data_IF_474748669015
#
_entry.id   IF_474748669015
#
_cell.length_a   1.000
_cell.length_b   1.000
_cell.length_c   1.000
_cell.angle_alpha   90.00
_cell.angle_beta   90.00
_cell.angle_gamma   90.00
#
_symmetry.space_group_name_H-M   'P 1'
#
loop_
_entity.id
_entity.type
_entity.pdbx_description
1 polymer ?
#
# COMPACT_ATOMS: atom_id res chain seq x y z
N UNK A 1 -8.88 -13.81 -21.14
CA UNK A 1 -9.88 -13.50 -21.46
C UNK A 1 -10.09 -13.76 -19.86
N UNK A 2 -10.28 -12.26 -18.89
CA UNK A 2 -10.16 -12.59 -17.58
C UNK A 2 -11.72 -12.64 -17.28
N UNK A 3 -12.23 -13.11 -16.00
CA UNK A 3 -13.54 -13.36 -15.69
C UNK A 3 -14.01 -12.26 -14.70
N UNK A 4 -14.62 -11.76 -15.18
CA UNK A 4 -15.40 -10.73 -14.66
C UNK A 4 -15.50 -10.95 -12.73
N UNK A 5 -15.59 -11.59 -12.33
CA UNK A 5 -15.56 -12.19 -11.07
C UNK A 5 -13.84 -12.08 -10.31
N UNK A 6 -12.98 -11.83 -11.11
CA UNK A 6 -12.10 -11.67 -10.53
C UNK A 6 -11.56 -10.15 -10.81
N UNK A 7 -11.88 -10.00 -11.49
CA UNK A 7 -11.51 -7.98 -11.20
C UNK A 7 -12.41 -7.76 -10.08
N UNK A 8 -13.52 -7.89 -9.75
CA UNK A 8 -14.43 -7.65 -8.69
C UNK A 8 -13.70 -8.14 -7.51
N UNK A 9 -13.01 -9.21 -7.36
CA UNK A 9 -12.18 -9.83 -6.21
C UNK A 9 -10.73 -9.01 -6.06
N UNK A 10 -10.12 -8.77 -6.85
CA UNK A 10 -9.14 -7.87 -7.34
C UNK A 10 -9.31 -6.70 -6.40
N UNK A 11 -10.18 -5.81 -7.31
CA UNK A 11 -10.30 -4.32 -6.73
C UNK A 11 -11.00 -4.35 -5.03
N UNK A 12 -11.86 -5.26 -5.01
CA UNK A 12 -11.98 -6.05 -3.25
C UNK A 12 -10.80 -5.73 -2.15
N UNK A 13 -9.98 -6.54 -2.51
CA UNK A 13 -8.41 -7.03 -1.94
C UNK A 13 -7.67 -5.85 -1.98
N UNK A 14 -7.59 -4.79 -3.08
CA UNK A 14 -6.70 -3.70 -3.11
C UNK A 14 -7.71 -2.53 -2.22
N UNK A 15 -8.84 -2.35 -2.31
CA UNK A 15 -9.72 -1.68 -0.94
C UNK A 15 -9.42 -1.92 0.34
N UNK A 16 -9.89 -3.36 0.63
CA UNK A 16 -9.38 -3.97 2.02
C UNK A 16 -7.71 -3.77 2.66
N UNK A 17 -6.70 -3.71 1.11
CA UNK A 17 -5.37 -3.36 2.01
C UNK A 17 -5.09 -2.17 2.16
N UNK A 18 -5.80 -1.22 1.19
CA UNK A 18 -5.48 0.01 1.56
C UNK A 18 -6.35 0.83 2.44
N UNK A 19 -7.10 0.10 2.65
CA UNK A 19 -8.21 0.75 4.21
C UNK A 19 -7.60 0.31 5.29
N UNK A 20 -6.96 -0.88 5.67
CA UNK A 20 -6.10 -1.53 6.74
C UNK A 20 -4.63 -1.00 7.02
N UNK A 21 -3.98 -0.68 5.47
CA UNK A 21 -2.21 -0.41 5.63
C UNK A 21 -2.96 1.39 6.18
N UNK A 22 -3.76 2.51 5.58
CA UNK A 22 -3.63 3.55 6.02
C UNK A 22 -4.21 3.51 7.26
N UNK A 23 -5.10 2.15 7.96
CA UNK A 23 -5.27 2.83 9.27
C UNK A 23 -4.33 2.53 10.48
N UNK A 24 -3.73 1.29 10.01
CA UNK A 24 -2.32 0.58 10.46
C UNK A 24 -0.79 1.48 10.66
N UNK A 25 -0.77 2.33 9.50
CA UNK A 25 0.12 3.40 9.08
C UNK A 25 0.12 4.89 9.83
N UNK A 26 -1.03 5.34 9.47
CA UNK A 26 -1.98 6.89 9.70
C UNK A 26 -2.29 7.02 10.25
N UNK A 27 -3.92 6.49 10.80
CA UNK A 27 -4.62 6.63 11.68
C UNK A 27 -4.30 6.18 13.09
N UNK A 28 -3.53 5.06 13.26
CA UNK A 28 -3.38 4.16 14.44
C UNK A 28 -2.75 5.04 15.62
N UNK A 29 -2.15 6.82 15.21
CA UNK A 29 -1.64 7.52 15.90
C UNK A 29 -2.47 8.16 16.54
N UNK A 30 -3.30 8.37 16.59
CA UNK A 30 -4.77 9.51 16.70
C UNK A 30 -6.01 8.50 17.25
N UNK A 31 -6.38 7.20 16.53
CA UNK A 31 -7.42 6.56 17.02
C UNK A 31 -6.72 5.33 18.23
N UNK A 32 -7.66 4.97 19.06
CA UNK A 32 -7.72 3.88 20.04
C UNK A 32 -7.41 2.72 19.36
N UNK A 33 -6.87 1.67 20.09
CA UNK A 33 -6.48 0.25 19.64
C UNK A 33 -8.08 -0.41 19.26
N UNK A 34 -8.09 -1.32 18.31
CA UNK A 34 -9.02 -1.54 17.47
C UNK A 34 -9.64 -3.30 17.94
N UNK A 35 -8.75 -3.62 18.81
CA UNK A 35 -9.05 -4.79 19.77
C UNK A 35 -8.72 -6.37 18.96
N UNK A 36 -8.30 -5.43 17.64
CA UNK A 36 -7.85 -7.33 16.73
C UNK A 36 -6.18 -6.84 16.86
N UNK A 37 -6.13 -8.28 17.38
CA UNK A 37 -4.54 -8.70 17.45
C UNK A 37 -3.88 -8.52 16.69
N UNK A 38 -3.68 -8.67 15.60
CA UNK A 38 -3.11 -8.25 13.92
C UNK A 38 -2.33 -6.69 14.25
N UNK A 39 -4.15 -5.75 13.94
CA UNK A 39 -4.32 -4.32 13.67
C UNK A 39 -3.23 -4.09 14.80
N UNK A 40 -3.96 -4.27 15.75
CA UNK A 40 -3.52 -3.83 17.31
C UNK A 40 -1.50 -3.72 17.12
N UNK A 41 -0.91 -5.42 16.86
CA UNK A 41 0.42 -5.31 16.73
C UNK A 41 0.97 -4.50 15.92
N UNK A 42 0.51 -4.37 14.46
CA UNK A 42 0.71 -2.82 13.25
C UNK A 42 0.37 -2.26 13.98
N UNK A 43 -0.51 -1.22 14.66
CA UNK A 43 -0.41 -0.05 15.49
C UNK A 43 0.92 0.58 16.42
N UNK A 44 0.57 -0.86 16.88
CA UNK A 44 2.06 -0.59 18.01
C UNK A 44 3.25 -0.75 17.59
N UNK A 45 3.47 -0.91 16.08
CA UNK A 45 5.07 -0.69 15.99
C UNK A 45 5.45 0.70 15.69
N UNK A 46 6.86 0.59 16.57
CA UNK A 46 7.06 2.24 16.63
C UNK A 46 8.61 2.42 15.50
N UNK A 47 8.94 1.08 15.41
CA UNK A 47 10.56 1.62 14.74
C UNK A 47 10.19 1.70 13.01
N UNK A 48 9.14 1.12 12.53
CA UNK A 48 8.47 1.39 11.23
C UNK A 48 7.73 2.12 10.39
N UNK A 49 7.20 2.73 11.55
CA UNK A 49 5.57 3.59 11.30
C UNK A 49 6.35 4.69 10.11
N UNK A 50 7.09 5.21 10.47
CA UNK A 50 7.36 6.76 9.80
C UNK A 50 8.10 5.78 8.35
N UNK A 51 8.73 4.84 8.38
CA UNK A 51 9.27 4.21 6.69
C UNK A 51 8.22 4.52 5.83
N UNK A 52 6.93 4.43 6.01
CA UNK A 52 5.84 4.36 5.20
C UNK A 52 5.98 5.51 4.77
N UNK A 53 6.83 7.15 4.91
CA UNK A 53 6.78 8.09 4.64
C UNK A 53 7.74 8.07 3.15
N UNK A 54 8.36 7.73 3.44
CA UNK A 54 9.64 7.44 2.55
C UNK A 54 9.30 6.22 1.51
N UNK A 55 8.35 5.10 1.89
CA UNK A 55 7.94 4.22 0.50
C UNK A 55 6.90 5.10 -0.41
N UNK A 56 6.62 6.52 0.03
CA UNK A 56 5.23 7.26 -0.67
C UNK A 56 6.57 7.48 -2.37
N UNK A 57 7.73 8.29 -1.75
CA UNK A 57 8.46 8.70 -2.66
C UNK A 57 9.19 7.47 -3.93
N UNK A 58 9.88 6.84 -2.75
CA UNK A 58 10.37 6.15 -3.53
C UNK A 58 10.08 4.74 -4.40
N UNK A 59 8.65 4.19 -4.27
CA UNK A 59 7.83 4.12 -4.91
C UNK A 59 7.42 4.17 -6.23
N UNK A 60 6.69 5.40 -5.94
CA UNK A 60 6.76 6.29 -7.14
C UNK A 60 7.74 6.59 -7.87
N UNK A 61 9.02 6.71 -7.39
CA UNK A 61 9.99 7.20 -7.95
C UNK A 61 10.81 5.82 -8.72
N UNK A 62 10.31 4.14 -7.90
CA UNK A 62 10.78 3.25 -9.21
C UNK A 62 9.69 2.89 -10.40
N UNK A 63 8.59 3.10 -9.60
CA UNK A 63 7.15 3.01 -10.52
C UNK A 63 7.91 3.98 -12.13
N UNK A 64 7.65 5.39 -12.06
CA UNK A 64 8.09 6.19 -12.86
C UNK A 64 9.43 5.73 -13.74
N UNK A 65 10.77 5.52 -12.94
CA UNK A 65 11.93 4.89 -13.85
C UNK A 65 11.61 4.02 -14.31
N UNK A 66 10.91 2.58 -13.79
CA UNK A 66 10.64 1.43 -14.61
C UNK A 66 9.57 1.97 -16.00
N UNK A 67 8.66 2.82 -15.94
CA UNK A 67 8.06 3.37 -16.79
C UNK A 67 9.11 3.78 -18.28
N UNK A 68 9.53 5.21 -17.48
CA UNK A 68 10.31 5.58 -18.14
C UNK A 68 11.48 5.16 -19.45
N UNK A 69 12.31 3.66 -18.38
CA UNK A 69 12.99 2.99 -19.15
C UNK A 69 12.29 2.24 -20.49
N UNK A 70 11.33 1.51 -19.82
CA UNK A 70 10.23 0.64 -20.92
C UNK A 70 9.94 2.20 -22.81
N UNK A 71 9.80 3.04 -21.87
CA UNK A 71 9.56 4.09 -23.11
C UNK A 71 10.37 3.81 -24.06
N UNK A 72 12.36 4.30 -23.13
CA UNK A 72 13.29 4.33 -24.00
C UNK A 72 13.77 2.93 -24.40
N UNK A 73 13.15 1.52 -24.20
CA UNK A 73 13.56 0.53 -24.40
C UNK A 73 12.64 0.39 -25.87
N UNK A 74 11.23 0.94 -26.11
CA UNK A 74 10.51 0.35 -27.15
C UNK A 74 10.69 1.65 -28.19
N UNK A 75 11.19 2.62 -27.84
CA UNK A 75 11.32 3.84 -28.70
C UNK A 75 12.80 4.00 -29.39
N UNK A 76 13.76 3.01 -29.20
CA UNK A 76 15.52 3.08 -29.73
C UNK A 76 15.10 2.24 -30.40
#
# INVERSE_FOLDING_TARGET
MFRPHFGHLLIFTSIVFFVLGSYAVLFSAFLPLSGIRVLDALAQDTHYKYFFLLLVPTGSYFVIANWVGWQYYQNS
#
